data_IF_223080275767
#
_entry.id   IF_223080275767
#
_cell.length_a   1.000
_cell.length_b   1.000
_cell.length_c   1.000
_cell.angle_alpha   90.00
_cell.angle_beta   90.00
_cell.angle_gamma   90.00
#
_symmetry.space_group_name_H-M   'P 1'
#
loop_
_entity.id
_entity.type
_entity.pdbx_description
1 polymer ?
#
# COMPACT_ATOMS: atom_id res chain seq x y z
N UNK A 1 11.20 12.60 14.67
CA UNK A 1 11.15 12.24 14.05
C UNK A 1 10.02 12.02 13.59
N UNK A 2 10.06 11.88 13.33
CA UNK A 2 9.49 10.89 13.13
C UNK A 2 8.95 10.92 11.78
N UNK A 3 9.56 10.70 11.20
CA UNK A 3 9.68 10.81 9.79
C UNK A 3 8.65 9.78 9.46
N UNK A 4 7.25 10.15 9.45
CA UNK A 4 6.30 9.44 8.91
C UNK A 4 6.63 9.25 7.37
N UNK A 5 6.48 9.98 6.44
CA UNK A 5 5.66 9.51 4.92
C UNK A 5 5.94 8.55 4.54
N UNK A 6 7.35 7.69 4.63
CA UNK A 6 7.61 6.71 3.91
C UNK A 6 7.52 5.55 4.31
N UNK A 7 6.49 5.80 5.46
CA UNK A 7 5.87 4.38 6.22
C UNK A 7 5.16 3.46 5.47
N UNK A 8 4.22 4.17 4.09
CA UNK A 8 3.36 3.16 3.85
C UNK A 8 4.45 2.19 3.22
N UNK A 9 5.19 2.15 2.29
CA UNK A 9 5.99 1.37 1.45
C UNK A 9 6.42 0.44 2.61
N UNK A 10 7.41 0.35 3.77
CA UNK A 10 8.04 -0.01 4.72
C UNK A 10 6.31 -1.04 5.29
N UNK A 11 5.29 -0.23 5.55
CA UNK A 11 4.27 -1.40 6.66
C UNK A 11 4.14 -2.19 5.41
N UNK A 12 4.15 -1.69 3.88
CA UNK A 12 3.63 -2.61 2.97
C UNK A 12 4.58 -4.43 2.74
N UNK A 13 5.86 -3.54 3.51
CA UNK A 13 7.00 -4.91 3.00
C UNK A 13 6.74 -5.67 4.06
N UNK A 14 6.73 -5.25 5.76
CA UNK A 14 6.89 -6.14 6.63
C UNK A 14 5.27 -6.68 6.69
N UNK A 15 4.68 -6.26 6.04
CA UNK A 15 3.24 -7.11 6.30
C UNK A 15 3.56 -7.96 5.10
N UNK A 16 3.88 -8.29 3.92
CA UNK A 16 3.90 -9.21 3.29
C UNK A 16 4.86 -10.09 3.95
N UNK A 17 6.26 -9.82 4.81
CA UNK A 17 7.06 -10.35 4.81
C UNK A 17 6.63 -11.48 6.47
N UNK A 18 5.61 -10.69 6.59
CA UNK A 18 4.89 -11.22 7.68
C UNK A 18 3.34 -12.59 7.15
N UNK A 19 3.54 -12.25 5.65
CA UNK A 19 2.53 -13.22 5.42
C UNK A 19 1.41 -12.81 4.78
N UNK A 20 1.12 -11.31 4.90
CA UNK A 20 -0.29 -10.57 4.99
C UNK A 20 -0.24 -10.18 3.48
N UNK A 21 -1.61 -9.68 3.24
CA UNK A 21 -2.00 -9.14 1.55
C UNK A 21 -1.91 -7.58 1.70
N UNK A 22 -1.95 -6.85 0.91
CA UNK A 22 -2.56 -5.35 1.12
C UNK A 22 -3.08 -5.27 -0.55
N UNK A 23 -4.10 -4.20 -0.53
CA UNK A 23 -5.18 -4.07 -1.81
C UNK A 23 -5.18 -2.48 -1.79
N UNK A 24 -4.90 -2.18 -3.08
CA UNK A 24 -5.36 -0.20 -3.32
C UNK A 24 -6.82 0.16 -3.29
N UNK A 25 -7.20 0.44 -2.06
CA UNK A 25 -8.35 0.87 -2.21
C UNK A 25 -9.16 2.30 -3.09
N UNK A 26 -7.73 3.17 -3.03
CA UNK A 26 -7.94 4.38 -3.79
C UNK A 26 -6.98 4.91 -4.52
N UNK A 27 -6.40 5.83 -5.09
CA UNK A 27 -4.99 5.98 -5.66
C UNK A 27 -5.44 7.63 -6.48
N UNK A 28 -4.81 8.44 -6.53
CA UNK A 28 -4.88 9.47 -7.15
C UNK A 28 -3.48 10.20 -7.29
N UNK A 29 -3.59 11.09 -8.03
CA UNK A 29 -2.05 11.71 -8.21
C UNK A 29 -1.32 12.37 -6.82
N UNK A 30 -2.56 12.47 -5.47
CA UNK A 30 -2.22 12.96 -4.28
C UNK A 30 -2.20 12.21 -3.37
N UNK A 31 -3.33 11.22 -3.71
CA UNK A 31 -3.29 10.33 -2.24
C UNK A 31 -3.68 8.99 -2.74
N UNK A 32 -2.99 7.79 -2.07
CA UNK A 32 -2.89 6.59 -2.14
C UNK A 32 -3.88 6.04 -0.96
N UNK A 33 -4.46 5.01 -0.72
CA UNK A 33 -5.04 4.36 0.06
C UNK A 33 -5.14 2.87 0.33
N UNK A 34 -4.48 2.11 1.20
CA UNK A 34 -4.37 0.62 0.73
C UNK A 34 -4.98 0.14 2.22
N UNK A 35 -5.64 -1.03 1.95
CA UNK A 35 -6.31 -1.77 3.00
C UNK A 35 -5.02 -2.87 3.48
N UNK A 36 -4.55 -3.07 4.86
CA UNK A 36 -3.86 -4.49 4.69
C UNK A 36 -4.55 -5.52 5.11
N UNK A 37 -4.07 -6.68 4.39
CA UNK A 37 -5.14 -7.92 4.50
C UNK A 37 -4.49 -8.88 4.84
N UNK A 38 -5.26 -9.74 5.79
CA UNK A 38 -4.77 -11.11 6.18
C UNK A 38 -4.71 -11.94 5.34
N UNK A 39 -3.66 -13.13 5.39
CA UNK A 39 -3.38 -14.03 4.17
C UNK A 39 -4.73 -14.29 3.35
N UNK A 40 -6.10 -14.08 4.55
CA UNK A 40 -7.49 -14.68 3.74
C UNK A 40 -7.82 -13.67 3.10
N UNK A 41 -7.60 -12.62 2.97
CA UNK A 41 -8.07 -11.13 2.54
C UNK A 41 -8.96 -10.37 3.55
N UNK A 42 -9.06 -10.63 4.67
CA UNK A 42 -9.88 -9.59 5.59
C UNK A 42 -9.01 -8.56 5.87
N UNK A 43 -9.48 -7.77 5.31
CA UNK A 43 -9.14 -6.15 5.69
C UNK A 43 -8.73 -6.09 7.59
N UNK A 44 -7.54 -5.29 7.84
CA UNK A 44 -6.91 -5.14 9.07
C UNK A 44 -6.52 -4.00 9.25
N UNK A 45 -5.98 -3.38 8.35
CA UNK A 45 -5.96 -1.64 8.99
C UNK A 45 -5.85 -1.32 7.17
N UNK A 46 -6.38 0.00 7.39
CA UNK A 46 -6.48 1.11 6.18
C UNK A 46 -5.01 1.74 6.67
N UNK A 47 -4.21 1.87 5.56
CA UNK A 47 -2.97 2.96 5.39
C UNK A 47 -3.33 4.24 4.29
N UNK A 48 -2.86 5.37 4.53
CA UNK A 48 -3.01 6.58 3.83
C UNK A 48 -1.44 7.22 3.54
N UNK A 49 -1.52 7.78 1.99
CA UNK A 49 -0.24 7.96 1.82
C UNK A 49 -0.54 9.95 0.87
N UNK A 50 0.49 10.65 1.20
CA UNK A 50 0.28 11.55 0.21
C UNK A 50 1.79 11.77 -0.24
N UNK A 51 2.54 10.99 0.12
CA UNK A 51 4.19 11.00 -0.37
C UNK A 51 4.04 10.57 -1.92
N UNK A 52 4.65 11.42 -2.70
CA UNK A 52 4.60 11.24 -4.49
C UNK A 52 5.49 10.05 -4.48
N UNK A 53 6.51 9.09 -3.73
CA UNK A 53 7.08 7.88 -3.97
C UNK A 53 6.22 7.04 -4.02
N UNK A 54 5.74 6.51 -2.38
CA UNK A 54 4.44 5.81 -2.06
C UNK A 54 3.95 5.70 -3.93
N UNK A 55 3.41 6.83 -4.03
CA UNK A 55 1.58 7.12 -4.68
C UNK A 55 2.17 6.21 -6.19
N UNK A 56 3.73 6.52 -6.81
CA UNK A 56 4.06 6.07 -7.84
C UNK A 56 4.61 4.75 -7.67
N UNK A 57 5.14 4.20 -6.68
CA UNK A 57 5.09 2.21 -6.48
C UNK A 57 4.17 1.94 -6.37
N UNK A 58 2.80 2.17 -5.96
CA UNK A 58 1.59 1.67 -5.84
C UNK A 58 0.66 1.70 -7.03
N UNK A 59 0.75 2.91 -8.10
CA UNK A 59 0.29 2.92 -9.35
C UNK A 59 0.92 1.82 -10.20
N UNK A 60 2.67 1.89 -10.46
CA UNK A 60 3.08 0.82 -10.49
C UNK A 60 2.97 -0.22 -10.67
N UNK A 61 2.62 -1.10 -9.19
CA UNK A 61 2.27 -1.90 -9.16
C UNK A 61 0.85 -2.70 -9.55
N UNK A 62 -0.06 -1.64 -9.35
CA UNK A 62 -1.22 -1.57 -10.12
C UNK A 62 -1.50 -1.99 -11.19
N UNK A 63 -0.76 -1.29 -12.17
CA UNK A 63 -0.92 -1.34 -13.22
C UNK A 63 0.01 -2.81 -13.69
N UNK A 64 0.83 -3.48 -13.30
CA UNK A 64 1.59 -4.95 -13.50
C UNK A 64 0.75 -5.61 -13.26
N UNK A 65 -0.52 -5.27 -12.29
CA UNK A 65 -1.57 -6.46 -11.68
C UNK A 65 -2.87 -6.58 -12.72
N UNK A 66 -2.76 -5.47 -12.66
CA UNK A 66 -4.02 -4.82 -14.39
C UNK A 66 -3.30 -5.73 -15.88
N UNK A 67 -2.17 -6.13 -15.79
CA UNK A 67 -1.73 -6.51 -16.74
C UNK A 67 -2.19 -8.18 -17.25
N UNK A 68 -2.27 -8.50 -16.12
CA UNK A 68 -2.69 -10.44 -15.96
C UNK A 68 -4.29 -10.26 -16.06
#
# INVERSE_FOLDING_TARGET
>A
MAIHRQHLLENLENWTLSGGTWRIVSISNERAVVDLCTCTGEPMERLESHDPAAIAYLRTAHSVLDLN
#
